data_IF_796441586212
#
_entry.id   IF_796441586212
#
_cell.length_a   1.000
_cell.length_b   1.000
_cell.length_c   1.000
_cell.angle_alpha   90.00
_cell.angle_beta   90.00
_cell.angle_gamma   90.00
#
_symmetry.space_group_name_H-M   'P 1'
#
loop_
_entity.id
_entity.type
_entity.pdbx_description
1 polymer ?
#
# COMPACT_ATOMS: atom_id res chain seq x y z
N UNK A 1 9.48 13.93 -1.23
CA UNK A 1 10.07 13.39 -0.33
C UNK A 1 10.93 14.30 0.29
N UNK A 2 12.22 14.66 -0.54
CA UNK A 2 12.81 16.26 0.05
C UNK A 2 12.66 16.84 0.75
N UNK A 3 11.43 17.61 0.37
CA UNK A 3 10.84 18.52 1.05
C UNK A 3 10.64 18.39 3.01
N UNK A 4 10.01 17.42 3.39
CA UNK A 4 10.13 16.73 4.56
C UNK A 4 11.22 16.54 5.22
N UNK A 5 12.15 15.84 4.10
CA UNK A 5 13.76 15.48 4.88
C UNK A 5 14.26 16.78 5.02
N UNK A 6 14.05 17.80 4.77
CA UNK A 6 14.45 19.48 4.83
C UNK A 6 14.12 20.30 5.89
N UNK A 7 13.16 19.28 6.45
CA UNK A 7 12.25 19.90 7.77
C UNK A 7 11.26 21.15 7.19
N UNK A 8 11.01 21.32 5.93
CA UNK A 8 10.01 22.15 5.59
C UNK A 8 8.98 22.20 5.26
N UNK A 9 7.70 20.83 6.05
CA UNK A 9 6.98 21.07 6.29
C UNK A 9 6.44 19.29 7.08
N UNK A 10 4.69 18.98 7.25
CA UNK A 10 4.88 17.77 7.17
C UNK A 10 3.97 16.98 5.49
N UNK A 11 4.31 15.89 5.63
CA UNK A 11 3.28 15.62 4.29
C UNK A 11 2.75 14.30 4.51
N UNK A 12 1.18 13.87 3.67
CA UNK A 12 1.06 12.52 4.20
C UNK A 12 1.85 11.54 2.85
N UNK A 13 2.10 10.95 3.22
CA UNK A 13 2.49 9.27 2.22
C UNK A 13 2.29 8.32 2.88
N UNK A 14 2.43 6.81 2.21
CA UNK A 14 2.37 5.67 2.42
C UNK A 14 3.79 5.59 3.58
N UNK A 15 3.69 4.57 4.65
CA UNK A 15 4.11 3.68 5.26
C UNK A 15 5.28 3.15 4.46
N UNK A 16 4.73 2.61 3.60
CA UNK A 16 6.14 1.75 3.33
C UNK A 16 7.11 2.80 2.46
N UNK A 17 6.58 3.49 1.79
CA UNK A 17 8.01 4.28 1.26
C UNK A 17 8.49 5.79 2.43
N UNK A 18 8.35 6.01 3.87
CA UNK A 18 8.74 6.48 4.83
C UNK A 18 9.34 6.10 5.96
N UNK A 19 9.09 3.96 6.20
CA UNK A 19 9.53 3.41 7.07
C UNK A 19 10.86 3.69 7.03
N UNK A 20 11.62 3.66 6.41
CA UNK A 20 13.46 3.61 6.41
C UNK A 20 13.46 4.96 7.35
N UNK A 21 12.69 5.87 7.03
CA UNK A 21 13.13 7.07 7.39
C UNK A 21 12.53 7.50 9.37
N UNK A 22 11.26 7.01 9.10
CA UNK A 22 10.71 6.75 10.29
C UNK A 22 11.68 5.91 11.19
N UNK A 23 12.44 5.15 11.41
CA UNK A 23 12.93 3.89 11.91
C UNK A 23 14.27 4.63 12.27
N UNK A 24 15.42 5.50 10.98
CA UNK A 24 16.52 6.10 11.09
C UNK A 24 15.96 7.78 11.78
N UNK A 25 14.93 8.07 12.64
CA UNK A 25 14.18 9.04 12.65
C UNK A 25 14.82 10.54 12.20
N UNK A 26 14.34 10.25 10.64
CA UNK A 26 14.61 11.38 9.67
C UNK A 26 13.34 12.00 9.53
N UNK A 27 12.82 11.40 9.54
CA UNK A 27 10.91 11.83 9.80
C UNK A 27 10.15 11.13 11.06
N UNK A 28 9.25 12.11 11.39
CA UNK A 28 8.55 11.54 12.66
C UNK A 28 7.07 11.43 12.27
N UNK A 29 5.91 10.74 12.93
CA UNK A 29 4.64 10.64 12.92
C UNK A 29 3.76 11.78 13.76
N UNK A 30 3.12 12.61 12.88
CA UNK A 30 2.82 13.69 13.69
C UNK A 30 1.17 13.96 13.79
N UNK A 31 0.97 13.08 13.47
CA UNK A 31 -0.51 12.53 13.40
C UNK A 31 -0.95 11.03 13.62
N UNK A 32 -0.63 10.40 14.56
CA UNK A 32 -1.11 9.01 14.77
C UNK A 32 -2.20 8.61 14.22
N UNK A 33 -3.30 9.40 14.96
CA UNK A 33 -4.95 9.18 14.89
C UNK A 33 -5.17 9.11 13.88
N UNK A 34 -5.12 9.91 12.71
CA UNK A 34 -5.39 10.21 11.12
C UNK A 34 -4.23 9.34 10.31
N UNK A 35 -5.13 8.27 9.23
CA UNK A 35 -4.67 7.69 7.95
C UNK A 35 -5.55 7.06 7.06
N UNK A 36 -5.30 7.31 6.14
CA UNK A 36 -5.75 7.18 4.69
C UNK A 36 -5.57 6.12 4.18
N UNK A 37 -6.29 5.17 3.72
CA UNK A 37 -6.53 4.06 3.35
C UNK A 37 -5.05 3.71 1.87
N UNK A 38 -4.34 3.22 1.66
CA UNK A 38 -3.53 2.80 0.68
C UNK A 38 -4.17 1.42 -0.15
N UNK A 39 -5.08 0.83 -0.31
CA UNK A 39 -5.39 0.33 -1.80
C UNK A 39 -4.63 0.03 -2.62
N UNK A 40 -3.96 -1.38 -3.06
CA UNK A 40 -3.81 -2.03 -4.55
C UNK A 40 -4.78 -2.40 -5.43
N UNK A 41 -5.01 -2.05 -6.20
CA UNK A 41 -5.81 -2.47 -7.11
C UNK A 41 -5.24 -3.18 -8.15
N UNK A 42 -5.97 -4.77 -8.65
CA UNK A 42 -4.95 -5.38 -10.17
C UNK A 42 -6.23 -4.55 -11.11
N UNK A 43 -5.95 -4.04 -12.04
CA UNK A 43 -7.09 -3.64 -13.08
C UNK A 43 -6.01 -3.91 -14.40
N UNK A 44 -7.39 -4.89 -14.73
CA UNK A 44 -7.28 -5.74 -16.22
C UNK A 44 -8.47 -5.54 -16.88
N UNK A 45 -8.55 -5.96 -18.41
CA UNK A 45 -9.55 -5.61 -19.22
C UNK A 45 -10.52 -6.76 -19.21
N UNK A 46 -10.48 -8.45 -19.14
CA UNK A 46 -10.98 -9.30 -19.24
C UNK A 46 -11.13 -10.05 -17.78
N UNK A 47 -12.30 -10.31 -17.91
CA UNK A 47 -12.72 -10.88 -16.37
C UNK A 47 -11.80 -12.53 -15.96
N UNK A 48 -11.19 -12.43 -14.89
CA UNK A 48 -10.16 -13.22 -14.21
C UNK A 48 -10.29 -14.78 -14.66
N UNK A 49 -11.52 -15.49 -14.76
CA UNK A 49 -12.20 -16.82 -15.11
C UNK A 49 -11.90 -17.03 -16.65
N UNK A 50 -11.62 -15.71 -17.76
CA UNK A 50 -11.07 -15.90 -19.09
C UNK A 50 -9.30 -16.56 -18.98
N UNK A 51 -8.98 -15.92 -18.28
CA UNK A 51 -7.30 -16.69 -18.39
C UNK A 51 -6.78 -17.39 -16.76
N UNK A 52 -6.51 -18.14 -17.05
CA UNK A 52 -6.01 -19.04 -15.74
C UNK A 52 -4.23 -18.58 -15.27
N UNK A 53 -3.40 -18.06 -16.76
CA UNK A 53 -2.47 -17.21 -15.96
C UNK A 53 -2.62 -16.32 -15.58
N UNK A 54 -3.33 -15.46 -15.51
CA UNK A 54 -3.48 -13.74 -14.80
C UNK A 54 -4.34 -14.27 -13.92
N UNK A 55 -5.54 -15.53 -13.87
CA UNK A 55 -6.20 -15.25 -12.07
C UNK A 55 -4.62 -15.88 -10.92
N UNK A 56 -4.06 -16.73 -11.69
CA UNK A 56 -2.92 -17.26 -10.47
C UNK A 56 -2.16 -16.07 -10.37
N UNK A 57 -1.90 -15.49 -11.25
CA UNK A 57 -0.86 -13.62 -11.04
C UNK A 57 -1.52 -12.86 -10.10
N UNK A 58 -2.78 -12.69 -10.24
CA UNK A 58 -3.59 -11.49 -9.41
C UNK A 58 -3.98 -12.32 -8.23
N UNK A 59 -4.19 -13.83 -8.02
CA UNK A 59 -4.10 -14.66 -7.08
C UNK A 59 -2.57 -14.38 -6.05
N UNK A 60 -1.72 -14.56 -7.06
CA UNK A 60 -0.24 -14.80 -6.22
C UNK A 60 0.22 -12.78 -5.72
N UNK A 61 -0.13 -11.99 -6.22
CA UNK A 61 -0.06 -10.84 -5.89
C UNK A 61 -1.06 -10.25 -4.85
N UNK A 62 -2.11 -10.80 -5.07
CA UNK A 62 -2.85 -10.26 -3.49
C UNK A 62 -2.79 -11.02 -2.65
N UNK A 63 -2.16 -12.36 -2.46
CA UNK A 63 -1.78 -12.75 -1.17
C UNK A 63 -0.35 -12.54 -0.70
N UNK A 64 0.65 -11.90 -1.65
CA UNK A 64 1.84 -11.47 -0.93
C UNK A 64 1.51 -9.82 -0.88
N UNK A 65 0.28 -9.49 -1.23
CA UNK A 65 0.33 -8.06 -0.82
C UNK A 65 0.06 -7.99 1.00
N UNK A 66 -1.01 -9.00 0.92
CA UNK A 66 -1.91 -8.96 2.19
C UNK A 66 -0.44 -9.30 3.55
N UNK A 67 0.43 -10.16 2.82
CA UNK A 67 1.09 -10.95 3.94
C UNK A 67 2.20 -9.37 4.42
N UNK A 68 2.19 -8.57 3.26
CA UNK A 68 3.85 -7.90 3.47
C UNK A 68 3.15 -6.24 3.45
N UNK A 69 1.93 -6.10 3.39
CA UNK A 69 1.54 -4.77 3.43
C UNK A 69 -0.12 -4.62 4.76
N UNK A 70 -0.25 -6.05 5.11
CA UNK A 70 -1.59 -6.04 5.84
C UNK A 70 -3.03 -6.09 4.96
N UNK A 71 -3.75 -6.32 5.77
CA UNK A 71 -5.38 -6.97 5.32
C UNK A 71 -5.75 -5.95 4.63
N UNK A 72 -6.70 -5.92 3.64
CA UNK A 72 -7.39 -4.81 2.87
C UNK A 72 -8.75 -4.68 3.93
N UNK A 73 -8.69 -3.19 3.32
CA UNK A 73 -10.49 -2.71 4.27
C UNK A 73 -10.98 -3.37 4.31
N UNK A 74 -12.33 -3.64 4.92
CA UNK A 74 -13.65 -4.27 4.92
C UNK A 74 -14.49 -3.94 3.65
N UNK A 75 -14.26 -4.85 3.13
CA UNK A 75 -15.53 -4.71 1.37
C UNK A 75 -15.07 -5.11 0.29
N UNK A 76 -13.84 -6.04 0.32
CA UNK A 76 -13.07 -6.17 -0.95
C UNK A 76 -12.70 -7.66 -0.70
N UNK A 77 -13.56 -8.94 -1.48
CA UNK A 77 -13.61 -9.99 -2.18
C UNK A 77 -12.69 -10.18 -3.60
N UNK A 78 -11.98 -10.84 -3.96
CA UNK A 78 -11.16 -11.35 -5.03
C UNK A 78 -11.85 -12.29 -5.51
N UNK A 79 -13.09 -12.19 -6.39
CA UNK A 79 -14.02 -12.73 -7.15
C UNK A 79 -13.41 -13.47 -8.67
#
# INVERSE_FOLDING_TARGET
MQWALEGKGIMLRSEWDVLPFLESGKLVQVLPEYAQSANIWAVYREPLYRSMKLRVCVEFLAAWCQQRLGKPDEGYQVM
#
